data_IF_177718540711
#
_entry.id   IF_177718540711
#
_cell.length_a   1.000
_cell.length_b   1.000
_cell.length_c   1.000
_cell.angle_alpha   90.00
_cell.angle_beta   90.00
_cell.angle_gamma   90.00
#
_symmetry.space_group_name_H-M   'P 1'
#
loop_
_entity.id
_entity.type
_entity.pdbx_description
1 polymer ?
#
# COMPACT_ATOMS: atom_id res chain seq x y z
N UNK A 1 -0.40 -17.76 9.57
CA UNK A 1 0.60 -16.53 9.91
C UNK A 1 -0.40 -16.24 11.36
N UNK A 2 -0.67 -15.91 12.13
CA UNK A 2 -1.37 -15.13 13.19
C UNK A 2 -0.54 -13.82 13.52
N UNK A 3 -0.92 -13.22 13.46
CA UNK A 3 -0.69 -11.72 13.64
C UNK A 3 -1.51 -10.70 14.99
N UNK A 4 -0.32 -10.92 16.10
CA UNK A 4 -0.87 -10.80 17.21
C UNK A 4 -0.62 -8.93 17.32
N UNK A 5 -1.66 -7.99 17.57
CA UNK A 5 -1.04 -6.54 18.09
C UNK A 5 -1.16 -6.68 19.72
N UNK A 6 -0.07 -5.74 20.01
CA UNK A 6 0.06 -5.34 21.13
C UNK A 6 -0.22 -3.83 21.39
N UNK A 7 -0.68 -3.34 21.53
CA UNK A 7 -1.29 -1.97 22.39
C UNK A 7 -0.31 -0.93 23.23
N UNK A 8 0.67 -0.29 23.10
CA UNK A 8 1.03 0.81 24.27
C UNK A 8 0.37 1.95 24.17
N UNK A 9 0.04 2.66 24.90
CA UNK A 9 -0.63 3.96 25.29
C UNK A 9 0.37 4.54 26.06
N UNK A 10 1.46 5.48 25.91
CA UNK A 10 1.96 6.81 26.15
C UNK A 10 1.82 7.79 26.18
N UNK A 11 1.08 8.42 27.28
CA UNK A 11 1.10 9.93 27.12
C UNK A 11 0.74 10.77 25.55
N UNK A 12 -0.54 10.92 25.11
CA UNK A 12 -0.69 11.18 24.31
C UNK A 12 -0.75 10.29 22.82
N UNK A 13 -0.30 9.58 22.36
CA UNK A 13 0.22 9.04 21.10
C UNK A 13 -0.31 6.98 21.34
N UNK A 14 -1.79 6.87 20.34
CA UNK A 14 -1.59 5.46 20.44
C UNK A 14 -0.48 4.70 19.81
N UNK A 15 0.57 3.70 19.98
CA UNK A 15 1.50 3.38 19.15
C UNK A 15 0.62 1.92 19.00
N UNK A 16 0.46 1.54 17.85
CA UNK A 16 0.13 -0.15 17.89
C UNK A 16 1.37 -0.37 16.97
N UNK A 17 1.95 -1.46 17.47
CA UNK A 17 2.92 -2.54 17.56
C UNK A 17 2.33 -3.98 16.49
N UNK A 18 2.86 -3.96 15.29
CA UNK A 18 2.54 -5.55 14.42
C UNK A 18 3.81 -6.13 14.54
N UNK A 19 3.82 -7.21 14.89
CA UNK A 19 4.76 -8.34 14.84
C UNK A 19 4.28 -9.36 13.60
N UNK A 20 5.15 -9.24 12.27
CA UNK A 20 4.75 -9.99 11.11
C UNK A 20 6.07 -10.82 10.80
N UNK A 21 6.61 -12.66 11.45
CA UNK A 21 7.49 -13.18 11.53
C UNK A 21 8.80 -12.19 12.27
N UNK A 22 10.25 -11.47 11.15
CA UNK A 22 11.13 -10.98 11.87
C UNK A 22 11.16 -9.63 11.33
N UNK A 23 9.69 -8.85 11.32
CA UNK A 23 9.41 -7.48 11.10
C UNK A 23 8.55 -6.88 11.88
N UNK A 24 8.96 -5.72 13.24
CA UNK A 24 7.77 -4.80 13.95
C UNK A 24 7.39 -4.03 12.86
N UNK A 25 5.96 -3.91 12.45
CA UNK A 25 5.36 -2.75 11.75
C UNK A 25 4.92 -1.46 13.12
N UNK A 26 5.14 -0.61 12.63
CA UNK A 26 4.75 0.64 13.96
C UNK A 26 4.26 1.47 13.02
N UNK A 27 2.79 1.20 13.34
CA UNK A 27 1.48 2.89 12.65
C UNK A 27 1.56 3.94 13.82
N UNK A 28 1.46 4.86 12.89
CA UNK A 28 1.85 5.94 14.07
C UNK A 28 1.31 7.04 13.22
N UNK A 29 0.74 7.95 14.10
CA UNK A 29 0.58 9.52 13.94
C UNK A 29 1.20 10.30 13.67
N UNK A 30 2.28 10.31 12.54
CA UNK A 30 3.32 11.88 12.50
C UNK A 30 4.13 12.34 14.25
N UNK A 31 5.25 12.48 13.94
CA UNK A 31 6.36 12.32 12.51
C UNK A 31 7.07 11.35 12.92
N UNK A 32 7.29 10.54 11.85
CA UNK A 32 8.05 9.64 11.20
C UNK A 32 8.95 9.34 10.30
N UNK A 33 10.05 8.26 10.30
CA UNK A 33 11.04 7.70 9.22
C UNK A 33 9.90 6.91 8.35
N UNK A 34 9.88 7.56 7.22
CA UNK A 34 8.70 7.27 6.10
C UNK A 34 9.47 5.24 5.54
N UNK A 35 8.51 4.80 5.15
CA UNK A 35 9.18 3.28 4.76
C UNK A 35 10.29 3.17 3.59
N UNK A 36 10.64 4.66 2.45
CA UNK A 36 11.50 4.83 1.66
C UNK A 36 12.79 5.47 2.62
N UNK A 37 12.84 5.70 3.74
CA UNK A 37 14.06 5.78 4.69
C UNK A 37 14.89 4.41 5.30
N UNK A 38 13.87 3.77 5.35
CA UNK A 38 14.20 2.73 5.83
C UNK A 38 14.86 2.00 5.13
N UNK A 39 16.18 1.05 5.45
CA UNK A 39 17.36 0.60 4.69
C UNK A 39 16.48 -0.84 3.96
N UNK A 40 15.75 -1.59 5.19
CA UNK A 40 15.46 -2.51 5.14
C UNK A 40 14.35 -3.36 3.93
N UNK A 41 13.84 -1.80 2.91
CA UNK A 41 12.47 -1.91 2.07
C UNK A 41 13.40 -2.29 1.15
N UNK A 42 13.39 -3.44 0.62
CA UNK A 42 13.57 -3.72 -1.16
C UNK A 42 13.16 -2.73 -1.91
N UNK A 43 13.67 -2.18 -2.85
CA UNK A 43 13.14 -1.65 -4.33
C UNK A 43 12.82 -2.83 -5.25
N UNK A 44 12.67 -2.18 -6.37
CA UNK A 44 12.77 -2.62 -7.68
C UNK A 44 14.13 -4.04 -8.15
N UNK A 45 15.05 -3.34 -7.50
CA UNK A 45 16.51 -3.53 -7.86
C UNK A 45 17.30 -4.37 -6.95
N UNK A 46 16.51 -4.59 -5.61
CA UNK A 46 17.24 -4.60 -4.26
C UNK A 46 18.13 -3.22 -3.91
N UNK A 47 17.81 -2.37 -4.18
CA UNK A 47 18.50 -1.71 -3.30
C UNK A 47 18.05 -0.77 -2.77
N UNK A 48 19.01 -0.48 -1.08
CA UNK A 48 18.19 0.52 -0.33
C UNK A 48 17.23 1.87 -0.44
N UNK A 49 16.65 1.86 0.24
CA UNK A 49 15.63 3.01 -0.10
C UNK A 49 16.03 4.20 -0.22
N UNK A 50 16.85 4.89 0.51
CA UNK A 50 17.72 5.90 0.28
C UNK A 50 18.60 6.10 -0.73
N UNK A 51 19.32 4.47 -0.87
CA UNK A 51 19.84 5.03 -2.48
C UNK A 51 19.16 5.04 -3.49
N UNK A 52 17.94 4.27 -3.56
CA UNK A 52 16.94 4.52 -4.54
C UNK A 52 16.42 5.53 -4.98
N UNK A 53 16.46 6.55 -3.90
CA UNK A 53 15.85 8.07 -3.63
C UNK A 53 16.99 8.87 -4.41
N UNK A 54 18.13 8.73 -4.16
CA UNK A 54 19.29 9.44 -4.59
C UNK A 54 19.38 9.21 -6.26
N UNK A 55 19.45 7.76 -6.87
CA UNK A 55 19.49 7.50 -8.28
C UNK A 55 18.06 7.93 -8.58
N UNK A 56 16.84 8.33 -8.26
CA UNK A 56 15.65 8.41 -8.88
C UNK A 56 15.40 7.45 -9.37
N UNK A 57 15.04 6.43 -8.38
CA UNK A 57 14.61 5.28 -8.64
C UNK A 57 12.95 4.98 -7.96
N UNK A 58 12.89 5.94 -7.16
CA UNK A 58 11.26 5.77 -6.54
C UNK A 58 10.40 6.16 -7.74
N UNK A 59 9.23 5.96 -7.85
CA UNK A 59 8.41 6.32 -9.05
C UNK A 59 7.63 7.18 -8.37
N UNK A 60 8.00 8.63 -8.40
CA UNK A 60 7.33 9.42 -7.84
C UNK A 60 6.81 10.85 -9.16
N UNK A 61 7.30 10.47 -10.07
CA UNK A 61 6.94 11.19 -11.51
C UNK A 61 5.76 11.41 -11.90
N UNK A 62 5.18 12.63 -12.18
CA UNK A 62 3.71 12.57 -12.37
C UNK A 62 3.50 11.68 -13.84
N UNK A 63 2.38 11.36 -13.83
CA UNK A 63 2.28 10.14 -14.99
C UNK A 63 0.88 10.01 -15.80
N UNK A 64 0.81 10.09 -16.90
CA UNK A 64 -0.91 9.88 -17.36
C UNK A 64 -1.15 8.35 -17.78
N UNK A 65 -2.93 8.45 -17.87
CA UNK A 65 -3.69 7.33 -17.96
C UNK A 65 -5.01 7.71 -18.17
N UNK A 66 -5.20 7.46 -19.60
CA UNK A 66 -6.47 8.00 -20.42
C UNK A 66 -6.36 9.24 -20.82
N UNK A 67 -5.69 10.08 -20.68
CA UNK A 67 -5.49 11.33 -21.11
C UNK A 67 -5.26 11.78 -19.65
N UNK A 68 -5.69 11.59 -18.67
CA UNK A 68 -5.85 12.30 -17.35
C UNK A 68 -3.99 12.56 -16.57
N UNK A 69 -3.86 13.47 -16.39
CA UNK A 69 -2.21 13.71 -15.72
C UNK A 69 -2.51 13.18 -13.90
N UNK A 70 -1.64 12.25 -13.55
CA UNK A 70 -1.90 12.49 -12.00
C UNK A 70 -0.71 12.43 -11.66
N UNK A 71 -0.64 13.02 -10.44
CA UNK A 71 0.44 13.58 -9.92
C UNK A 71 0.78 13.02 -8.28
N UNK A 72 1.34 12.30 -8.45
CA UNK A 72 1.79 11.22 -7.05
C UNK A 72 2.24 12.64 -6.22
N UNK A 73 1.63 12.45 -4.46
CA UNK A 73 2.38 12.95 -3.24
C UNK A 73 3.43 12.89 -3.34
N UNK A 74 4.56 14.01 -2.46
CA UNK A 74 6.07 14.16 -2.30
C UNK A 74 5.75 12.96 -1.22
N UNK A 75 7.16 13.03 -0.85
CA UNK A 75 7.42 11.67 0.43
C UNK A 75 7.47 11.98 1.27
N UNK A 76 7.39 13.42 1.80
CA UNK A 76 6.84 14.09 2.97
C UNK A 76 5.54 13.85 3.36
N UNK A 77 4.18 14.35 2.19
CA UNK A 77 3.40 14.29 2.38
C UNK A 77 2.73 12.73 2.28
N UNK A 78 3.43 11.81 2.03
CA UNK A 78 2.93 10.47 2.24
C UNK A 78 3.29 10.23 3.45
N UNK A 79 4.69 10.57 4.06
CA UNK A 79 4.59 10.34 5.64
C UNK A 79 3.47 10.00 6.58
N UNK A 80 2.46 11.27 6.57
CA UNK A 80 1.29 11.11 7.23
C UNK A 80 -0.15 10.97 6.61
N UNK A 81 0.57 10.01 5.52
CA UNK A 81 -0.88 9.59 4.69
C UNK A 81 -2.04 8.82 5.64
N UNK A 82 -2.85 9.52 5.56
CA UNK A 82 -4.24 8.82 6.22
C UNK A 82 -5.27 9.17 5.41
N UNK A 83 -6.69 8.51 5.10
CA UNK A 83 -7.66 8.56 4.07
C UNK A 83 -8.81 7.13 4.54
N UNK A 84 -9.62 7.52 4.60
CA UNK A 84 -11.26 6.79 4.51
C UNK A 84 -11.61 6.67 2.61
N UNK A 85 -12.06 5.41 2.95
CA UNK A 85 -12.93 5.46 1.22
C UNK A 85 -13.02 3.92 1.20
N UNK A 86 -13.16 3.93 -0.10
CA UNK A 86 -13.53 2.41 -0.79
C UNK A 86 -12.63 1.58 -1.51
N UNK A 87 -12.27 0.52 -0.76
CA UNK A 87 -11.20 -0.29 -1.76
C UNK A 87 -12.00 -1.34 -2.64
N UNK A 88 -11.59 -2.16 -3.54
CA UNK A 88 -11.39 -3.15 -4.19
C UNK A 88 -10.32 -4.33 -4.11
N UNK A 89 -10.35 -5.20 -5.04
CA UNK A 89 -8.56 -5.90 -5.22
C UNK A 89 -9.24 -6.03 -6.82
N UNK A 90 -7.73 -6.80 -6.88
CA UNK A 90 -7.28 -7.66 -7.99
C UNK A 90 -6.61 -8.70 -7.80
N UNK A 91 -6.83 -9.35 -8.82
CA UNK A 91 -6.22 -11.16 -9.23
C UNK A 91 -6.05 -11.93 -10.19
N UNK A 92 -5.64 -13.14 -10.28
CA UNK A 92 -5.98 -13.85 -11.39
C UNK A 92 -6.08 -13.53 -12.79
N UNK A 93 -7.28 -12.80 -12.67
CA UNK A 93 -7.95 -11.88 -13.88
C UNK A 93 -6.89 -11.26 -14.46
N UNK A 94 -6.23 -10.15 -13.96
CA UNK A 94 -5.03 -9.57 -14.52
C UNK A 94 -4.47 -9.86 -15.18
N UNK A 95 -3.54 -11.16 -14.41
CA UNK A 95 -2.49 -11.99 -15.20
C UNK A 95 -2.81 -12.69 -16.53
N UNK A 96 -3.60 -12.41 -16.77
CA UNK A 96 -4.35 -12.88 -18.30
C UNK A 96 -4.34 -11.48 -19.46
N UNK A 97 -4.24 -10.53 -18.88
CA UNK A 97 -4.25 -9.20 -19.39
C UNK A 97 -3.06 -8.11 -19.94
N UNK A 98 -2.69 -8.32 -20.92
CA UNK A 98 -1.44 -7.78 -21.60
C UNK A 98 -1.01 -6.78 -20.74
N UNK A 99 0.22 -6.81 -20.43
CA UNK A 99 1.17 -6.14 -19.18
C UNK A 99 0.85 -6.49 -17.73
N UNK A 100 -0.43 -7.68 -17.45
CA UNK A 100 -1.13 -7.36 -15.93
C UNK A 100 0.29 -8.36 -15.29
N UNK A 101 0.70 -8.78 -15.78
CA UNK A 101 1.98 -9.71 -14.85
C UNK A 101 3.30 -8.43 -14.14
N UNK A 102 3.34 -7.28 -14.72
CA UNK A 102 4.08 -6.45 -14.20
C UNK A 102 3.76 -5.01 -13.73
N UNK A 103 3.83 -4.66 -12.22
CA UNK A 103 2.96 -3.84 -11.77
C UNK A 103 3.80 -2.39 -12.13
N UNK A 104 3.58 -1.47 -12.01
CA UNK A 104 3.92 0.05 -12.21
C UNK A 104 5.29 0.55 -11.92
N UNK A 105 5.58 -0.55 -10.20
CA UNK A 105 6.87 -0.37 -10.00
C UNK A 105 7.82 -1.39 -10.21
N UNK A 106 7.15 -1.97 -11.53
CA UNK A 106 8.32 -3.47 -12.35
C UNK A 106 8.79 -4.23 -11.50
N UNK A 107 7.54 -4.65 -10.61
CA UNK A 107 7.79 -6.23 -9.85
C UNK A 107 6.98 -7.19 -10.45
N UNK A 108 6.98 -8.34 -10.18
CA UNK A 108 6.31 -9.32 -10.69
C UNK A 108 4.73 -9.29 -9.77
N UNK A 109 3.68 -9.06 -10.48
CA UNK A 109 2.69 -9.10 -9.25
C UNK A 109 2.02 -10.65 -8.88
N UNK A 110 1.85 -11.35 -7.86
CA UNK A 110 1.19 -12.02 -7.46
C UNK A 110 0.17 -12.13 -6.59
N UNK A 111 -0.94 -12.56 -6.79
CA UNK A 111 -2.45 -11.94 -6.55
C UNK A 111 -2.51 -12.95 -5.13
N UNK A 112 -1.13 -13.78 -4.39
CA UNK A 112 -1.08 -14.23 -3.02
C UNK A 112 -0.72 -13.02 -2.17
N UNK A 113 0.44 -12.49 -2.73
CA UNK A 113 1.33 -11.61 -2.15
C UNK A 113 0.00 -10.29 -1.75
N UNK A 114 0.84 -9.59 -0.56
CA UNK A 114 -0.26 -8.32 -0.03
C UNK A 114 0.71 -7.02 -0.54
N UNK A 115 -0.16 -6.85 -1.83
CA UNK A 115 0.48 -5.94 -2.52
C UNK A 115 -0.79 -4.91 -2.74
N UNK A 116 -0.98 -3.66 -3.27
CA UNK A 116 -1.47 -2.77 -3.47
C UNK A 116 -1.92 -1.74 -4.45
N UNK A 117 -2.52 -1.34 -5.57
CA UNK A 117 -2.81 -0.14 -5.90
C UNK A 117 -3.28 1.08 -5.82
N UNK A 118 -2.46 2.05 -5.93
CA UNK A 118 -2.69 3.54 -5.53
C UNK A 118 -2.35 4.45 -6.63
N UNK A 119 -3.34 5.79 -6.59
CA UNK A 119 -2.71 6.48 -7.37
C UNK A 119 -1.58 7.38 -7.07
N UNK A 120 -1.41 7.96 -5.80
CA UNK A 120 -0.92 9.19 -5.37
C UNK A 120 0.53 8.91 -4.33
N UNK A 121 0.49 7.82 -3.77
CA UNK A 121 1.24 7.72 -3.18
C UNK A 121 2.79 7.26 -4.27
N UNK A 122 3.95 7.96 -3.49
CA UNK A 122 5.02 7.22 -3.55
C UNK A 122 5.34 5.72 -4.04
N UNK A 123 5.78 5.12 -5.41
CA UNK A 123 6.01 3.46 -5.52
C UNK A 123 7.95 3.24 -5.44
N UNK A 124 7.78 2.19 -4.85
CA UNK A 124 7.03 1.54 -3.62
C UNK A 124 6.50 2.44 -2.06
N UNK A 125 5.38 2.07 -1.45
CA UNK A 125 5.39 2.00 -0.10
C UNK A 125 4.50 1.46 0.86
N UNK A 126 4.93 1.49 1.60
CA UNK A 126 3.82 0.19 2.44
C UNK A 126 2.61 1.15 3.60
N UNK A 127 1.58 0.37 3.51
CA UNK A 127 0.51 1.28 4.19
C UNK A 127 -0.11 -0.12 5.03
N UNK A 128 -0.79 0.69 6.02
CA UNK A 128 -1.99 -0.63 6.75
C UNK A 128 -3.27 -0.05 6.06
N UNK A 129 -3.87 -0.97 5.79
CA UNK A 129 -5.10 -1.09 5.48
C UNK A 129 -6.46 -1.71 6.87
N UNK A 130 -6.99 -1.29 6.94
CA UNK A 130 -8.13 -1.48 7.74
C UNK A 130 -9.73 -1.63 7.44
N UNK A 131 -10.29 -2.61 7.14
CA UNK A 131 -11.58 -2.73 7.03
C UNK A 131 -11.96 -2.33 8.02
N UNK A 132 -12.96 -1.17 8.00
CA UNK A 132 -14.21 -0.86 8.93
C UNK A 132 -15.30 -1.54 9.12
N UNK A 133 -15.57 -2.31 8.36
CA UNK A 133 -16.40 -3.13 8.50
C UNK A 133 -16.53 -4.44 9.73
N UNK A 134 -15.10 -4.74 9.60
CA UNK A 134 -14.96 -6.32 10.79
C UNK A 134 -13.38 -5.66 11.43
N UNK A 135 -12.88 -4.49 11.55
CA UNK A 135 -11.64 -3.97 12.23
C UNK A 135 -10.49 -5.12 11.74
N UNK A 136 -10.69 -5.89 10.68
CA UNK A 136 -9.73 -6.47 10.60
C UNK A 136 -8.18 -5.90 9.21
N UNK A 137 -7.28 -5.88 9.19
CA UNK A 137 -6.75 -5.01 8.91
C UNK A 137 -5.22 -5.84 8.48
N UNK A 138 -3.84 -5.51 7.14
CA UNK A 138 -3.05 -5.86 6.88
C UNK A 138 -2.39 -4.93 6.47
N UNK A 139 -1.01 -5.16 6.36
CA UNK A 139 -0.08 -4.32 5.60
C UNK A 139 -0.06 -4.69 4.14
N UNK A 140 -0.27 -3.75 3.13
CA UNK A 140 0.09 -3.95 2.17
C UNK A 140 1.32 -3.22 1.35
N UNK A 141 2.31 -3.83 0.62
CA UNK A 141 2.90 -3.02 0.18
C UNK A 141 2.37 -2.64 -1.21
N UNK A 142 2.21 -0.70 -1.78
CA UNK A 142 2.00 0.21 -2.72
C UNK A 142 2.85 -0.53 -3.63
N UNK A 143 2.51 -0.85 -4.64
CA UNK A 143 3.88 -1.48 -5.95
C UNK A 143 3.13 -0.95 -7.79
N UNK A 144 1.90 -0.38 -7.36
CA UNK A 144 1.13 -0.54 -8.53
C UNK A 144 0.12 0.92 -8.69
N UNK A 145 -0.33 1.29 -9.81
CA UNK A 145 -0.42 2.69 -9.97
C UNK A 145 -2.38 2.07 -10.43
N UNK A 146 -3.25 2.86 -9.60
CA UNK A 146 -4.89 2.50 -9.47
C UNK A 146 -5.53 3.35 -8.32
N UNK A 147 -6.77 2.79 -8.15
CA UNK A 147 -7.82 2.05 -9.26
C UNK A 147 -7.99 3.46 -10.10
N UNK A 148 -8.20 3.22 -11.33
CA UNK A 148 -8.63 4.13 -12.34
C UNK A 148 -10.12 3.95 -12.77
N UNK A 149 -10.70 4.99 -13.55
CA UNK A 149 -12.00 4.97 -14.16
C UNK A 149 -12.52 3.74 -15.22
N UNK A 150 -12.58 3.13 -15.36
CA UNK A 150 -13.05 2.11 -16.27
C UNK A 150 -14.38 2.47 -17.49
N UNK A 151 -14.13 2.37 -19.15
CA UNK A 151 -15.20 2.97 -19.62
C UNK A 151 -16.66 1.91 -19.28
N UNK A 152 -16.60 0.98 -18.26
CA UNK A 152 -17.87 -0.18 -17.92
C UNK A 152 -18.00 0.54 -16.62
N UNK A 153 -17.53 1.29 -15.81
CA UNK A 153 -17.40 1.23 -14.97
C UNK A 153 -16.75 2.52 -14.37
N UNK A 154 -17.40 3.99 -14.67
CA UNK A 154 -16.66 5.06 -14.25
C UNK A 154 -16.32 5.38 -12.68
N UNK A 155 -17.00 4.70 -12.21
CA UNK A 155 -17.00 4.72 -10.82
C UNK A 155 -15.74 4.72 -9.88
N UNK A 156 -15.80 3.47 -10.72
CA UNK A 156 -13.89 2.63 -10.30
C UNK A 156 -13.23 3.68 -9.56
N UNK A 157 -13.04 4.79 -10.92
CA UNK A 157 -11.76 6.00 -10.11
C UNK A 157 -12.10 6.67 -8.77
N UNK A 158 -13.08 6.42 -7.99
CA UNK A 158 -13.65 6.97 -6.56
C UNK A 158 -13.03 5.99 -5.55
N UNK A 159 -12.65 5.05 -5.75
CA UNK A 159 -12.15 4.05 -5.02
C UNK A 159 -10.68 5.08 -4.79
N UNK A 160 -10.12 4.88 -3.36
CA UNK A 160 -9.09 4.82 -3.20
C UNK A 160 -7.44 3.95 -2.98
N UNK A 161 -8.22 2.52 -2.78
CA UNK A 161 -6.79 1.59 -3.23
C UNK A 161 -7.57 0.21 -3.55
N UNK A 162 -6.86 -0.61 -4.63
CA UNK A 162 -7.55 -1.38 -5.16
C UNK A 162 -6.01 -2.40 -4.60
N UNK A 163 -6.59 -3.84 -3.67
CA UNK A 163 -5.56 -4.57 -2.87
C UNK A 163 -5.41 -5.70 -3.55
N UNK A 164 -4.58 -6.52 -3.05
CA UNK A 164 -4.61 -8.07 -4.15
C UNK A 164 -5.35 -8.96 -3.59
N UNK A 165 -5.48 -9.79 -4.52
CA UNK A 165 -6.82 -10.99 -3.57
C UNK A 165 -6.47 -11.52 -2.64
N UNK A 166 -4.93 -11.68 -2.32
CA UNK A 166 -4.54 -12.27 -0.75
C UNK A 166 -4.79 -11.13 0.41
N UNK A 167 -4.86 -10.01 -0.06
CA UNK A 167 -5.09 -9.15 0.83
C UNK A 167 -6.48 -8.62 1.52
N UNK A 168 -7.32 -8.88 0.17
CA UNK A 168 -8.77 -8.85 0.65
C UNK A 168 -9.20 -10.21 0.64
N UNK A 169 -8.43 -11.24 0.75
CA UNK A 169 -9.39 -12.62 1.63
C UNK A 169 -8.64 -12.35 3.31
N UNK A 170 -7.75 -11.67 3.36
CA UNK A 170 -7.11 -11.26 5.04
C UNK A 170 -8.04 -9.82 5.65
N UNK A 171 -8.46 -9.11 4.66
CA UNK A 171 -8.98 -7.84 5.29
C UNK A 171 -11.20 -8.53 4.99
N UNK A 172 -11.29 -10.06 4.72
CA UNK A 172 -12.46 -10.51 5.14
C UNK A 172 -13.48 -9.82 3.67
N UNK A 173 -13.33 -8.85 3.13
CA UNK A 173 -13.89 -8.66 1.87
C UNK A 173 -13.59 -9.05 0.16
N UNK A 174 -13.10 -9.95 0.20
CA UNK A 174 -12.82 -10.59 -0.72
C UNK A 174 -14.16 -11.33 -1.86
N UNK A 175 -15.00 -12.08 -0.85
CA UNK A 175 -16.43 -12.40 -1.47
C UNK A 175 -17.27 -10.88 -1.94
N UNK A 176 -17.12 -10.17 -0.88
CA UNK A 176 -18.29 -8.82 -1.03
C UNK A 176 -17.47 -7.90 -2.16
N UNK A 177 -16.22 -7.50 -2.69
CA UNK A 177 -15.91 -7.30 -3.88
C UNK A 177 -14.85 -5.86 -3.34
N UNK A 178 -16.47 -5.12 -2.53
CA UNK A 178 -15.66 -3.60 -1.98
C UNK A 178 -16.07 -3.83 -0.36
N UNK A 179 -14.90 -2.64 -0.43
CA UNK A 179 -15.25 -3.12 1.38
C UNK A 179 -15.19 -1.44 1.86
N UNK A 180 -15.32 -0.32 2.83
CA UNK A 180 -14.85 0.10 3.37
C UNK A 180 -13.57 0.39 4.11
N UNK A 181 -12.65 1.36 4.19
CA UNK A 181 -11.49 0.84 4.20
C UNK A 181 -10.81 1.96 4.94
N UNK A 182 -9.78 1.73 5.79
CA UNK A 182 -8.81 3.12 6.76
C UNK A 182 -7.22 2.48 5.89
N UNK A 183 -6.65 3.81 4.99
CA UNK A 183 -5.33 3.42 5.03
C UNK A 183 -4.52 4.07 5.53
N UNK A 184 -3.75 4.14 5.84
CA UNK A 184 -2.67 4.56 7.01
C UNK A 184 -1.43 4.29 6.62
N UNK A 185 0.02 5.61 6.37
CA UNK A 185 1.13 5.41 6.66
C UNK A 185 1.75 4.46 7.71
N UNK A 186 2.65 3.74 7.36
CA UNK A 186 3.25 3.22 8.51
C UNK A 186 5.00 2.95 8.43
N UNK A 187 5.59 2.96 9.43
CA UNK A 187 7.34 2.81 9.55
C UNK A 187 7.10 1.35 9.34
N UNK A 188 8.79 0.97 9.04
CA UNK A 188 8.77 -0.61 8.54
C UNK A 188 10.06 -0.40 9.62
N UNK A 189 10.11 -1.39 10.49
CA UNK A 189 11.58 -1.78 11.54
C UNK A 189 11.47 -2.79 11.41
N UNK A 190 13.00 -3.55 11.29
CA UNK A 190 13.82 -4.86 11.54
C UNK A 190 13.82 -5.03 13.18
N UNK A 191 13.40 -5.70 13.98
CA UNK A 191 13.86 -6.48 14.99
C UNK A 191 15.33 -7.05 14.96
N UNK A 192 16.25 -6.19 15.88
CA UNK A 192 17.43 -6.73 15.73
C UNK A 192 17.89 -7.63 16.65
#
# INVERSE_FOLDING_TARGET
>A
YVVKGTYEITAGTTKVVYHIGKFTYKAVKAPMEWAFVNEDIETIDGLPPKEALKQGRVRNSPYVVKGKTYYPMSIEKAKTYEEIGVASWYGYETLRTKGGRMTANGEVFDPRQFTAAHKYLPLPSHVMVTNLENDQWVIVRVNDRGPFPSDYNPSSGDRIIDVSEGAAKRLGFHKKGLARVKVEAIELKEER
#
